data_IF_160150590955
#
_entry.id   IF_160150590955
#
_cell.length_a   1.000
_cell.length_b   1.000
_cell.length_c   1.000
_cell.angle_alpha   90.00
_cell.angle_beta   90.00
_cell.angle_gamma   90.00
#
_symmetry.space_group_name_H-M   'P 1'
#
loop_
_entity.id
_entity.type
_entity.pdbx_description
1 polymer ?
#
# COMPACT_ATOMS: atom_id res chain seq x y z
N UNK A 1 -10.00 -0.42 5.15
CA UNK A 1 -11.49 -0.56 5.33
C UNK A 1 -11.58 -0.67 3.28
N UNK A 2 -12.54 -1.89 3.04
CA UNK A 2 -12.89 -1.40 1.60
C UNK A 2 -13.90 -0.84 1.55
N UNK A 3 -14.86 -0.12 1.03
CA UNK A 3 -16.31 0.01 1.35
C UNK A 3 -17.18 -0.74 1.10
N UNK A 4 -18.73 0.08 1.21
CA UNK A 4 -19.81 -1.07 0.39
C UNK A 4 -19.83 -0.64 -0.95
N UNK A 5 -20.46 -1.23 -1.76
CA UNK A 5 -20.40 -1.56 -3.42
C UNK A 5 -21.58 0.42 -3.54
N UNK A 6 -22.49 0.35 -2.35
CA UNK A 6 -23.16 1.51 -2.60
C UNK A 6 -22.35 2.82 -2.59
N UNK A 7 -21.20 3.26 -1.91
CA UNK A 7 -20.39 3.97 -2.14
C UNK A 7 -19.88 4.18 -3.55
N UNK A 8 -19.38 3.49 -3.79
CA UNK A 8 -19.16 3.11 -5.52
C UNK A 8 -20.11 3.73 -6.59
N UNK A 9 -21.79 3.39 -6.05
CA UNK A 9 -22.52 4.00 -6.49
C UNK A 9 -22.82 5.36 -6.59
N UNK A 10 -22.38 6.08 -5.89
CA UNK A 10 -22.49 7.72 -5.66
C UNK A 10 -22.03 8.32 -6.94
N UNK A 11 -21.36 7.80 -7.93
CA UNK A 11 -20.64 8.31 -9.05
C UNK A 11 -21.01 7.04 -9.90
N UNK A 12 -20.52 6.36 -9.64
CA UNK A 12 -20.58 5.20 -10.84
C UNK A 12 -22.05 4.76 -11.53
N UNK A 13 -23.06 5.33 -10.81
CA UNK A 13 -24.45 5.33 -11.35
C UNK A 13 -24.62 6.06 -12.76
N UNK A 14 -23.97 7.01 -12.67
CA UNK A 14 -23.72 8.24 -13.46
C UNK A 14 -22.16 8.55 -14.54
N UNK A 15 -21.49 7.96 -14.06
CA UNK A 15 -20.18 8.09 -14.26
C UNK A 15 -19.63 7.01 -15.21
N UNK A 16 -19.03 6.90 -16.32
CA UNK A 16 -18.30 6.12 -16.96
C UNK A 16 -19.29 4.38 -17.28
N UNK A 17 -20.36 5.04 -16.63
CA UNK A 17 -21.59 3.41 -17.00
C UNK A 17 -21.21 2.52 -17.90
N UNK A 18 -20.73 3.06 -19.43
CA UNK A 18 -20.43 2.23 -20.34
C UNK A 18 -18.90 1.16 -20.44
N UNK A 19 -18.56 1.88 -18.97
CA UNK A 19 -17.42 0.77 -19.03
C UNK A 19 -17.69 -0.80 -19.01
N UNK A 20 -17.10 -2.01 -19.02
CA UNK A 20 -17.66 -3.27 -18.37
C UNK A 20 -16.58 -3.58 -16.79
N UNK A 21 -15.64 -2.38 -16.73
CA UNK A 21 -15.83 -3.05 -15.69
C UNK A 21 -16.79 -2.00 -14.04
N UNK A 22 -17.27 -1.14 -14.55
CA UNK A 22 -18.21 -0.34 -13.91
C UNK A 22 -19.43 -1.77 -14.21
N UNK A 23 -19.59 -1.72 -14.64
CA UNK A 23 -21.01 -2.93 -15.05
C UNK A 23 -20.95 -4.08 -14.35
N UNK A 24 -20.09 -4.32 -13.73
CA UNK A 24 -19.50 -5.70 -12.53
C UNK A 24 -19.98 -4.70 -11.70
N UNK A 25 -19.65 -3.45 -11.19
CA UNK A 25 -20.55 -2.78 -10.12
C UNK A 25 -21.23 -2.81 -9.82
N UNK A 26 -22.10 -2.12 -11.21
CA UNK A 26 -23.50 -1.99 -10.84
C UNK A 26 -24.31 -3.24 -10.64
N UNK A 27 -24.13 -4.61 -11.58
CA UNK A 27 -24.46 -6.52 -10.90
C UNK A 27 -24.25 -6.62 -9.70
N UNK A 28 -23.02 -6.20 -8.97
CA UNK A 28 -23.02 -6.46 -7.94
C UNK A 28 -23.83 -5.32 -6.77
N UNK A 29 -24.62 -3.87 -7.53
CA UNK A 29 -25.54 -3.27 -6.79
C UNK A 29 -26.55 -3.38 -6.89
N UNK A 30 -27.03 -4.47 -7.69
CA UNK A 30 -28.55 -4.63 -8.53
C UNK A 30 -28.74 -3.65 -8.65
N UNK A 31 -28.18 -2.82 -10.03
CA UNK A 31 -28.51 -1.58 -10.62
C UNK A 31 -28.70 -2.23 -12.07
N UNK A 32 -29.84 -1.34 -12.40
CA UNK A 32 -30.19 -1.17 -13.77
C UNK A 32 -29.82 0.45 -14.40
N UNK A 33 -29.03 0.08 -15.08
CA UNK A 33 -28.79 1.69 -16.12
C UNK A 33 -29.89 1.92 -16.78
N UNK A 34 -30.93 1.51 -17.56
CA UNK A 34 -31.90 1.89 -18.29
C UNK A 34 -32.35 2.21 -17.86
N UNK A 35 -33.43 1.90 -16.29
CA UNK A 35 -34.60 2.46 -15.69
C UNK A 35 -33.92 3.28 -14.05
N UNK A 36 -32.53 3.01 -14.32
CA UNK A 36 -31.70 3.90 -12.89
C UNK A 36 -32.51 3.00 -11.47
N UNK A 37 -32.65 2.72 -11.85
CA UNK A 37 -33.62 2.10 -10.17
C UNK A 37 -32.44 0.41 -9.46
N UNK A 38 -32.32 0.34 -8.25
CA UNK A 38 -31.80 -0.24 -7.78
C UNK A 38 -32.96 -1.62 -7.48
N UNK A 39 -32.24 -2.81 -6.95
CA UNK A 39 -33.19 -4.06 -7.22
C UNK A 39 -32.51 -4.68 -5.58
N UNK A 40 -32.84 -4.93 -4.54
CA UNK A 40 -31.94 -5.24 -3.54
C UNK A 40 -31.84 -6.64 -3.93
N UNK A 41 -33.13 -7.81 -4.10
CA UNK A 41 -33.40 -8.94 -4.42
C UNK A 41 -31.91 -9.66 -5.06
N UNK A 42 -31.64 -8.50 -6.01
CA UNK A 42 -30.07 -8.79 -7.38
C UNK A 42 -29.04 -8.69 -6.62
N UNK A 43 -28.91 -7.40 -5.30
CA UNK A 43 -27.53 -7.37 -4.83
C UNK A 43 -26.45 -8.35 -4.48
N UNK A 44 -25.64 -8.28 -5.08
CA UNK A 44 -24.86 -9.37 -4.11
C UNK A 44 -23.35 -8.88 -3.56
N UNK A 45 -22.75 -9.24 -2.22
CA UNK A 45 -21.35 -8.58 -2.42
C UNK A 45 -20.06 -8.92 -3.53
N UNK A 46 -19.18 -7.90 -3.36
CA UNK A 46 -17.90 -7.81 -4.25
C UNK A 46 -17.05 -9.21 -2.98
N UNK A 47 -16.49 -10.22 -3.88
CA UNK A 47 -16.08 -11.50 -3.46
C UNK A 47 -14.16 -10.71 -3.72
N UNK A 48 -13.73 -9.73 -2.65
CA UNK A 48 -12.61 -9.22 -2.98
C UNK A 48 -11.10 -10.00 -3.00
N UNK A 49 -10.57 -10.19 -4.04
CA UNK A 49 -9.11 -10.15 -3.79
C UNK A 49 -8.20 -9.94 -2.84
N UNK A 50 -7.55 -9.85 -1.55
CA UNK A 50 -6.35 -9.81 -1.24
C UNK A 50 -5.07 -10.08 -2.11
N UNK A 51 -4.60 -8.74 -2.71
CA UNK A 51 -3.66 -8.80 -3.08
C UNK A 51 -2.43 -8.54 -2.67
N UNK A 52 -2.14 -7.75 -1.28
CA UNK A 52 -1.48 -7.30 -0.58
C UNK A 52 -1.63 -8.31 0.95
N UNK A 53 -0.68 -9.23 1.12
CA UNK A 53 -0.95 -10.17 2.23
C UNK A 53 -0.76 -9.74 3.35
N UNK A 54 -0.17 -8.21 3.82
CA UNK A 54 0.39 -8.01 5.26
C UNK A 54 -0.54 -8.36 6.39
N UNK A 55 -0.19 -8.81 7.71
CA UNK A 55 -0.92 -9.38 8.57
C UNK A 55 -1.34 -8.32 9.28
N UNK A 56 -2.43 -8.49 10.01
CA UNK A 56 -3.00 -7.34 10.71
C UNK A 56 -2.44 -7.13 11.80
N UNK A 57 -1.96 -7.76 12.00
CA UNK A 57 -1.02 -7.51 13.49
C UNK A 57 0.36 -7.03 13.30
N UNK A 58 1.17 -6.74 11.89
CA UNK A 58 1.53 -6.03 11.00
C UNK A 58 1.79 -4.24 10.92
N UNK A 59 1.99 -3.29 11.24
CA UNK A 59 1.95 -2.15 11.07
C UNK A 59 2.57 -1.58 9.87
N UNK A 60 2.22 -1.29 9.13
CA UNK A 60 3.06 -0.35 7.79
C UNK A 60 2.71 1.24 7.29
N UNK A 61 3.72 2.09 7.27
CA UNK A 61 3.36 3.16 7.14
C UNK A 61 3.71 3.88 5.79
N UNK A 62 3.41 4.20 4.71
CA UNK A 62 3.78 4.52 3.14
C UNK A 62 4.49 5.69 3.55
N UNK A 63 4.15 6.41 4.53
CA UNK A 63 4.92 7.85 4.57
C UNK A 63 6.02 7.57 4.72
N UNK A 64 6.42 7.00 6.06
CA UNK A 64 7.42 6.62 6.24
C UNK A 64 8.57 5.94 5.52
N UNK A 65 8.13 5.19 4.69
CA UNK A 65 9.00 4.32 3.80
C UNK A 65 9.43 5.27 2.18
N UNK A 66 8.11 6.16 2.09
CA UNK A 66 8.38 6.99 0.52
C UNK A 66 8.96 8.51 0.94
N UNK A 67 8.46 8.90 1.93
CA UNK A 67 8.67 10.50 1.71
C UNK A 67 9.91 10.30 3.20
N UNK A 68 10.12 9.61 3.91
CA UNK A 68 11.13 9.61 4.91
C UNK A 68 12.18 9.04 4.21
N UNK A 69 11.64 7.66 3.85
CA UNK A 69 12.95 6.06 3.47
C UNK A 69 13.44 7.28 2.07
N UNK A 70 12.88 7.86 1.33
CA UNK A 70 13.29 7.44 -0.05
C UNK A 70 13.04 6.41 -0.99
N UNK A 71 11.42 5.53 -0.61
CA UNK A 71 12.05 4.14 -1.45
C UNK A 71 10.68 4.32 -2.15
N UNK A 72 11.43 3.65 -3.53
CA UNK A 72 10.51 3.53 -4.86
C UNK A 72 9.37 3.20 -4.55
N UNK A 73 8.33 3.11 -5.54
CA UNK A 73 6.82 2.71 -5.01
C UNK A 73 7.37 0.83 -5.96
N UNK A 74 8.49 0.76 -6.69
CA UNK A 74 8.64 -0.40 -7.25
C UNK A 74 9.38 -1.50 -6.45
N UNK A 75 9.97 -1.31 -5.86
CA UNK A 75 10.38 -2.02 -4.42
C UNK A 75 9.69 -2.65 -3.74
N UNK A 76 8.69 -2.16 -3.40
CA UNK A 76 7.43 -2.71 -3.09
C UNK A 76 6.53 -3.77 -4.01
N UNK A 77 6.05 -2.53 -4.98
CA UNK A 77 4.90 -2.82 -5.77
C UNK A 77 5.70 -3.69 -7.29
N UNK A 78 6.24 -4.30 -7.50
CA UNK A 78 6.97 -5.26 -8.26
C UNK A 78 6.18 -4.90 -9.52
N UNK A 79 6.64 -4.46 -10.84
CA UNK A 79 5.68 -4.33 -12.25
C UNK A 79 4.92 -3.41 -11.74
N UNK A 80 4.86 -2.69 -11.49
CA UNK A 80 3.28 -1.90 -10.81
C UNK A 80 3.50 -0.55 -12.43
N UNK A 81 4.74 -0.42 -13.06
CA UNK A 81 4.36 0.52 -13.97
C UNK A 81 4.07 -0.42 -15.32
N UNK A 82 4.28 -1.35 -15.15
CA UNK A 82 3.73 -2.51 -16.58
C UNK A 82 2.08 -2.68 -16.55
N UNK A 83 1.71 -2.90 -15.26
CA UNK A 83 0.32 -3.70 -15.56
C UNK A 83 -0.32 -2.48 -15.63
N UNK A 84 -1.33 -3.03 -16.75
CA UNK A 84 -2.65 -2.06 -16.81
C UNK A 84 -3.61 -2.42 -16.15
N UNK A 85 -4.24 -1.15 -15.82
CA UNK A 85 -5.10 -1.47 -14.69
C UNK A 85 -4.91 -1.34 -12.97
N UNK A 86 -5.26 -3.22 -12.78
CA UNK A 86 -5.58 -2.68 -11.07
C UNK A 86 -3.97 -3.81 -11.03
N UNK A 87 -3.49 -3.79 -9.39
CA UNK A 87 -2.29 -4.23 -9.35
C UNK A 87 -2.60 -5.55 -8.96
N UNK A 88 -1.81 -6.36 -9.09
CA UNK A 88 -1.66 -8.28 -9.89
C UNK A 88 -0.97 -9.09 -9.23
N UNK A 89 -0.06 -8.08 -8.82
CA UNK A 89 1.19 -8.56 -8.31
C UNK A 89 1.59 -8.05 -6.90
N UNK A 90 2.99 -8.45 -5.73
CA UNK A 90 3.18 -7.63 -5.02
C UNK A 90 4.31 -8.27 -4.90
N UNK A 91 5.26 -7.76 -3.97
CA UNK A 91 6.70 -8.54 -2.80
C UNK A 91 6.01 -9.33 -1.97
N UNK A 92 6.82 -10.27 -1.71
CA UNK A 92 5.89 -11.79 -0.53
C UNK A 92 5.67 -10.74 0.51
N UNK A 93 6.30 -9.70 1.27
CA UNK A 93 5.40 -8.96 2.37
C UNK A 93 5.73 -9.90 3.60
N UNK A 94 6.52 -11.17 3.50
CA UNK A 94 7.10 -11.69 4.80
C UNK A 94 7.50 -11.00 5.72
N UNK A 95 7.75 -11.24 6.76
CA UNK A 95 8.58 -10.29 7.74
C UNK A 95 9.92 -10.74 7.69
N UNK A 96 10.61 -11.10 6.77
CA UNK A 96 11.87 -11.98 6.37
C UNK A 96 12.13 -11.15 5.25
N UNK A 97 11.01 -10.47 4.66
CA UNK A 97 11.52 -9.54 3.86
C UNK A 97 12.11 -8.35 3.73
N UNK A 98 10.75 -7.75 4.64
CA UNK A 98 10.93 -6.33 5.45
C UNK A 98 12.28 -6.67 5.91
N UNK A 99 12.81 -7.70 6.86
CA UNK A 99 13.61 -7.34 8.16
C UNK A 99 15.10 -7.34 6.73
N UNK A 100 15.34 -8.27 5.99
CA UNK A 100 16.26 -8.07 5.11
C UNK A 100 16.37 -6.77 4.51
N UNK A 101 15.41 -6.11 4.02
CA UNK A 101 15.64 -4.49 3.50
C UNK A 101 16.26 -3.68 4.19
N UNK A 102 15.79 -3.91 5.50
CA UNK A 102 16.29 -2.78 6.55
C UNK A 102 17.52 -3.04 7.46
N UNK A 103 17.96 -4.03 7.06
CA UNK A 103 19.35 -4.44 6.81
C UNK A 103 20.30 -3.90 6.19
N UNK A 104 19.98 -3.79 4.71
CA UNK A 104 20.68 -3.76 3.90
C UNK A 104 20.32 -1.89 3.16
N UNK A 105 19.18 -1.74 3.53
CA UNK A 105 18.62 -0.73 3.07
C UNK A 105 19.16 1.07 3.87
N UNK A 106 20.21 1.56 3.08
CA UNK A 106 20.53 2.99 3.78
C UNK A 106 19.60 3.71 3.84
N UNK A 107 19.58 4.62 5.03
CA UNK A 107 18.67 5.89 5.05
C UNK A 107 18.97 6.76 3.63
N UNK A 108 18.26 7.46 3.64
CA UNK A 108 17.97 8.58 2.69
C UNK A 108 18.87 10.22 3.32
N UNK A 109 20.02 10.04 2.83
CA UNK A 109 21.04 10.90 4.03
C UNK A 109 20.68 12.43 2.75
N UNK A 110 19.79 13.12 2.11
CA UNK A 110 19.09 14.35 2.14
C UNK A 110 17.93 14.51 2.44
N UNK A 111 17.59 13.85 3.30
CA UNK A 111 16.39 14.14 3.89
C UNK A 111 16.60 14.56 5.85
N UNK A 112 16.14 15.84 6.01
CA UNK A 112 16.61 16.86 6.68
C UNK A 112 15.71 16.01 7.97
N UNK A 113 15.24 15.23 7.96
CA UNK A 113 14.69 14.63 9.12
C UNK A 113 16.07 13.59 9.75
N UNK A 114 16.68 13.39 8.98
CA UNK A 114 18.06 12.08 9.27
C UNK A 114 19.39 13.05 9.51
N UNK A 115 19.02 14.34 9.59
CA UNK A 115 20.61 14.79 9.43
C UNK A 115 21.14 14.81 11.14
N UNK A 116 20.79 15.41 12.15
CA UNK A 116 21.55 15.25 13.25
C UNK A 116 21.84 13.68 13.48
N UNK A 117 20.78 12.81 13.45
CA UNK A 117 21.48 11.14 13.50
C UNK A 117 22.87 11.20 12.82
N UNK A 118 22.78 11.06 11.67
CA UNK A 118 23.70 10.96 10.77
C UNK A 118 24.89 11.77 11.00
N UNK A 119 24.71 13.08 11.72
CA UNK A 119 25.98 13.27 12.36
C UNK A 119 26.79 12.88 13.51
N UNK A 120 25.73 12.67 14.33
CA UNK A 120 25.87 12.06 15.73
C UNK A 120 26.17 10.71 15.37
N UNK A 121 25.87 10.20 14.83
CA UNK A 121 27.04 8.76 14.46
C UNK A 121 27.72 8.57 13.44
N UNK A 122 28.07 9.59 12.86
CA UNK A 122 29.36 9.74 12.38
C UNK A 122 30.40 10.16 13.51
N UNK A 123 30.31 11.10 14.65
CA UNK A 123 31.08 11.33 15.29
C UNK A 123 31.60 10.80 16.47
N UNK A 124 30.51 10.21 17.03
CA UNK A 124 30.57 9.22 18.12
C UNK A 124 30.38 7.35 17.79
N UNK A 125 30.18 7.51 16.91
CA UNK A 125 30.31 5.79 16.55
C UNK A 125 31.14 5.47 15.01
N UNK A 126 31.64 6.40 14.30
CA UNK A 126 32.37 6.59 12.80
C UNK A 126 31.72 5.67 11.77
N UNK A 127 30.41 6.08 11.88
CA UNK A 127 29.12 5.20 11.13
C UNK A 127 29.10 6.59 10.33
N UNK A 128 29.76 6.48 8.67
CA UNK A 128 29.13 7.17 7.74
C UNK A 128 27.93 6.66 7.12
N UNK A 129 27.79 5.55 6.62
CA UNK A 129 27.03 5.21 5.82
C UNK A 129 25.68 4.18 7.10
N UNK A 130 24.66 4.75 7.49
CA UNK A 130 23.25 4.65 8.01
C UNK A 130 23.40 3.79 7.31
N UNK A 131 22.41 2.54 8.05
CA UNK A 131 21.23 1.69 7.28
C UNK A 131 20.34 2.07 8.44
N UNK A 132 19.09 1.62 7.90
CA UNK A 132 17.39 1.42 8.64
C UNK A 132 17.72 0.59 9.73
N UNK A 133 18.61 -0.56 10.00
CA UNK A 133 18.88 -1.59 11.21
C UNK A 133 19.49 -0.26 12.06
N UNK A 134 20.67 0.49 12.14
CA UNK A 134 21.37 1.25 12.79
C UNK A 134 20.35 1.96 13.56
N UNK A 135 19.46 2.80 13.39
CA UNK A 135 18.04 3.54 13.98
C UNK A 135 17.67 2.87 14.24
N UNK A 136 16.95 1.45 14.84
CA UNK A 136 16.19 0.92 15.42
C UNK A 136 15.15 0.60 14.13
N UNK A 137 15.46 0.00 12.80
CA UNK A 137 14.59 -0.60 12.10
C UNK A 137 14.29 -2.27 12.35
N UNK A 138 14.87 -2.73 13.37
CA UNK A 138 14.81 -3.92 13.42
C UNK A 138 14.22 -4.39 15.09
N UNK A 139 13.64 -3.44 15.57
CA UNK A 139 12.93 -3.07 16.82
C UNK A 139 11.30 -3.96 16.53
N UNK A 140 10.69 -5.14 17.42
CA UNK A 140 10.27 -5.52 17.05
C UNK A 140 8.33 -4.88 16.85
N UNK A 141 8.82 -3.88 17.95
CA UNK A 141 7.89 -2.57 18.41
C UNK A 141 7.56 -1.58 17.04
N UNK A 142 8.62 -1.45 16.16
CA UNK A 142 8.49 -0.75 14.45
C UNK A 142 7.40 -1.51 13.94
N UNK A 143 6.88 -2.85 14.01
CA UNK A 143 6.32 -3.03 13.17
C UNK A 143 5.46 -3.90 13.55
N UNK A 144 5.11 -4.20 14.74
CA UNK A 144 3.96 -4.72 15.70
C UNK A 144 3.64 -4.39 17.03
N UNK A 145 2.38 -3.97 17.24
CA UNK A 145 1.56 -3.14 18.64
C UNK A 145 1.25 -4.44 19.37
#
# INVERSE_FOLDING_TARGET
NIPSVNICMNCHNAIKVESPEIQKIHKHAGYDVKTKTYDDSKATPIEWIRVHNLPDLAYFNHSQHVKVGGVECQECHIGIKEMDGYVQKTSELTMAWCINCHREKSIDKNNPYYERLIEFNKVHRGIEDLKVKDIGGLECSKCHY
#
